data_IF_326807938354
#
_entry.id   IF_326807938354
#
_cell.length_a   1.000
_cell.length_b   1.000
_cell.length_c   1.000
_cell.angle_alpha   90.00
_cell.angle_beta   90.00
_cell.angle_gamma   90.00
#
_symmetry.space_group_name_H-M   'P 1'
#
loop_
_entity.id
_entity.type
_entity.pdbx_description
1 polymer ?
#
# COMPACT_ATOMS: atom_id res chain seq x y z
N UNK A 1 31.38 -16.02 -21.78
CA UNK A 1 31.18 -14.60 -21.41
C UNK A 1 29.95 -14.07 -21.71
N UNK A 2 29.27 -14.25 -20.73
CA UNK A 2 28.14 -13.68 -21.31
C UNK A 2 27.67 -12.03 -21.33
N UNK A 3 27.06 -12.22 -22.54
CA UNK A 3 26.54 -11.22 -23.14
C UNK A 3 25.72 -9.89 -22.01
N UNK A 4 26.22 -9.14 -22.04
CA UNK A 4 24.81 -8.36 -20.74
C UNK A 4 23.63 -7.46 -22.12
N UNK A 5 22.80 -7.60 -21.78
CA UNK A 5 21.78 -7.05 -22.91
C UNK A 5 22.33 -5.18 -22.95
N UNK A 6 22.84 -5.11 -23.86
CA UNK A 6 23.37 -3.38 -23.93
C UNK A 6 21.87 -2.90 -24.77
N UNK A 7 20.68 -3.15 -24.43
CA UNK A 7 19.03 -2.47 -24.74
C UNK A 7 19.88 -0.90 -23.75
N UNK A 8 19.10 -0.11 -24.93
CA UNK A 8 19.44 1.32 -24.10
C UNK A 8 18.27 1.84 -23.43
N UNK A 9 17.97 1.89 -22.26
CA UNK A 9 16.59 2.09 -21.39
C UNK A 9 16.07 2.83 -21.85
N UNK A 10 14.79 3.08 -23.01
CA UNK A 10 13.97 3.46 -23.32
C UNK A 10 12.72 4.45 -22.10
N UNK A 11 13.12 5.24 -21.58
CA UNK A 11 12.95 6.15 -20.72
C UNK A 11 11.62 6.52 -20.83
N UNK A 12 11.14 7.10 -22.21
CA UNK A 12 10.14 7.90 -22.63
C UNK A 12 9.05 6.89 -22.97
N UNK A 13 9.28 5.52 -23.53
CA UNK A 13 8.74 4.42 -23.58
C UNK A 13 7.93 4.05 -22.22
N UNK A 14 8.98 4.04 -21.43
CA UNK A 14 8.15 3.34 -20.01
C UNK A 14 7.58 4.23 -19.52
N UNK A 15 8.13 5.59 -19.38
CA UNK A 15 7.12 6.58 -18.49
C UNK A 15 5.96 6.86 -19.18
N UNK A 16 5.90 6.67 -20.50
CA UNK A 16 4.18 6.64 -21.36
C UNK A 16 3.28 5.39 -21.16
N UNK A 17 4.04 4.25 -20.83
CA UNK A 17 2.85 2.79 -20.41
C UNK A 17 2.89 2.93 -19.16
N UNK A 18 3.58 3.96 -18.05
CA UNK A 18 3.03 4.08 -16.58
C UNK A 18 1.77 4.72 -16.65
N UNK A 19 2.13 6.06 -17.46
CA UNK A 19 0.75 6.59 -18.05
C UNK A 19 -0.68 5.92 -18.49
N UNK A 20 -0.16 5.35 -19.57
CA UNK A 20 -1.25 4.62 -19.75
C UNK A 20 -1.85 3.86 -19.17
N UNK A 21 -0.98 3.19 -17.99
CA UNK A 21 -1.84 1.98 -17.38
C UNK A 21 -2.14 2.83 -15.69
N UNK A 22 -2.60 3.84 -16.43
CA UNK A 22 -3.37 4.87 -15.36
C UNK A 22 -4.45 4.47 -14.58
N UNK A 23 -5.32 3.59 -15.33
CA UNK A 23 -6.79 2.86 -14.78
C UNK A 23 -6.51 1.67 -13.79
N UNK A 24 -5.62 1.04 -14.38
CA UNK A 24 -4.81 -0.30 -13.18
C UNK A 24 -4.09 0.71 -11.82
N UNK A 25 -3.33 1.70 -11.50
CA UNK A 25 -3.06 2.06 -10.74
C UNK A 25 -3.94 3.08 -9.64
N UNK A 26 -5.49 3.73 -10.93
CA UNK A 26 -6.08 4.10 -10.13
C UNK A 26 -7.03 2.74 -9.45
N UNK A 27 -6.98 1.42 -9.80
CA UNK A 27 -8.03 -0.02 -9.26
C UNK A 27 -7.15 -0.28 -8.01
N UNK A 28 -6.00 -0.33 -8.07
CA UNK A 28 -4.63 -0.19 -6.83
C UNK A 28 -5.33 0.47 -5.79
N UNK A 29 -5.00 1.84 -6.10
CA UNK A 29 -5.48 3.00 -4.82
C UNK A 29 -7.02 2.56 -4.57
N UNK A 30 -8.03 2.43 -5.58
CA UNK A 30 -9.34 2.18 -4.12
C UNK A 30 -8.81 0.55 -3.57
N UNK A 31 -8.10 -0.65 -3.72
CA UNK A 31 -7.90 -1.52 -3.40
C UNK A 31 -7.09 -0.94 -2.22
N UNK A 32 -5.88 -0.27 -2.33
CA UNK A 32 -5.43 0.22 -0.84
C UNK A 32 -6.15 0.76 0.53
N UNK A 33 -7.28 1.93 -0.48
CA UNK A 33 -7.54 2.61 0.52
C UNK A 33 -9.46 1.55 1.46
N UNK A 34 -10.15 0.71 0.62
CA UNK A 34 -10.15 -0.21 1.36
C UNK A 34 -9.57 -1.14 2.17
N UNK A 35 -8.53 -1.05 2.09
CA UNK A 35 -7.39 -2.02 3.28
C UNK A 35 -7.69 -1.09 4.26
N UNK A 36 -7.37 0.43 4.02
CA UNK A 36 -6.98 1.47 4.80
C UNK A 36 -7.87 1.73 5.91
N UNK A 37 -9.20 1.25 5.71
CA UNK A 37 -10.94 1.58 5.59
C UNK A 37 -10.92 0.64 6.88
N UNK A 38 -10.36 -0.78 6.55
CA UNK A 38 -10.72 -1.47 7.47
C UNK A 38 -9.59 -1.43 8.35
N UNK A 39 -8.19 -1.56 8.65
CA UNK A 39 -7.52 -0.65 9.64
C UNK A 39 -8.13 -0.04 10.68
N UNK A 40 -8.64 1.47 10.11
CA UNK A 40 -9.61 2.45 11.04
C UNK A 40 -10.64 1.38 11.65
N UNK A 41 -11.89 0.37 10.85
CA UNK A 41 -13.15 -0.25 11.80
C UNK A 41 -12.28 -1.27 11.95
N UNK A 42 -11.27 -1.81 12.22
CA UNK A 42 -10.85 -2.61 13.43
C UNK A 42 -10.38 -1.46 14.66
N UNK A 43 -9.95 -0.65 14.53
CA UNK A 43 -9.36 0.44 15.79
C UNK A 43 -10.66 0.59 16.33
N UNK A 44 -11.40 1.02 15.74
CA UNK A 44 -12.24 1.69 16.30
C UNK A 44 -13.37 0.88 16.97
N UNK A 45 -13.71 -0.61 16.48
CA UNK A 45 -14.36 -1.53 17.00
C UNK A 45 -13.45 -2.07 18.47
N UNK A 46 -12.25 -2.01 18.29
CA UNK A 46 -11.52 -2.38 19.60
C UNK A 46 -11.96 -1.08 21.04
N UNK A 47 -11.80 0.25 20.00
CA UNK A 47 -11.68 1.24 21.36
C UNK A 47 -13.50 1.27 21.50
N UNK A 48 -14.50 1.29 20.90
CA UNK A 48 -15.65 0.77 21.32
C UNK A 48 -16.08 -0.05 22.39
N UNK A 49 -15.52 -1.12 21.72
CA UNK A 49 -15.89 -2.16 23.07
C UNK A 49 -15.52 -2.17 24.48
N UNK A 50 -14.51 -1.55 24.70
CA UNK A 50 -14.14 -0.79 25.65
C UNK A 50 -15.01 0.71 26.56
N UNK A 51 -16.06 0.83 25.79
CA UNK A 51 -17.07 1.85 26.56
C UNK A 51 -18.77 1.53 26.35
N UNK A 52 -19.15 1.71 27.63
CA UNK A 52 -20.61 1.44 26.96
C UNK A 52 -21.43 2.07 26.23
N UNK A 53 -21.07 3.58 25.76
CA UNK A 53 -21.81 5.05 25.04
C UNK A 53 -21.28 4.77 23.30
N UNK A 54 -21.75 5.07 22.64
CA UNK A 54 -21.36 4.60 21.00
C UNK A 54 -20.34 6.03 20.86
N UNK A 55 -19.50 5.92 20.43
CA UNK A 55 -18.28 7.03 19.82
C UNK A 55 -18.73 7.93 19.42
N UNK A 56 -18.13 9.50 19.71
CA UNK A 56 -18.87 10.48 19.18
C UNK A 56 -18.13 10.73 18.16
N UNK A 57 -18.18 11.41 17.06
CA UNK A 57 -17.57 12.09 15.87
C UNK A 57 -16.51 12.55 16.54
N UNK A 58 -16.16 13.19 17.19
CA UNK A 58 -14.61 13.72 17.49
C UNK A 58 -13.83 12.26 17.62
N UNK A 59 -14.24 12.09 18.56
CA UNK A 59 -13.50 10.69 19.27
C UNK A 59 -13.43 9.65 17.88
N UNK A 60 -13.87 9.66 17.03
CA UNK A 60 -14.34 8.48 15.70
C UNK A 60 -12.85 9.33 14.78
N UNK A 61 -12.67 11.05 14.68
CA UNK A 61 -12.02 11.69 13.85
C UNK A 61 -10.13 11.28 14.11
N UNK A 62 -10.81 10.73 15.72
CA UNK A 62 -9.10 11.11 16.40
C UNK A 62 -8.35 9.72 16.22
N UNK A 63 -9.62 8.45 16.46
CA UNK A 63 -8.98 7.37 16.45
C UNK A 63 -8.48 6.79 15.51
N UNK A 64 -9.32 7.22 13.91
CA UNK A 64 -8.92 7.39 12.74
C UNK A 64 -7.23 7.87 12.32
N UNK A 65 -7.29 8.78 12.62
CA UNK A 65 -5.82 9.43 12.43
C UNK A 65 -4.73 8.64 13.33
N UNK A 66 -4.98 8.48 14.27
CA UNK A 66 -4.20 7.81 15.35
C UNK A 66 -3.29 6.60 14.07
N UNK A 67 -4.64 5.82 14.30
CA UNK A 67 -4.77 4.27 13.42
C UNK A 67 -3.73 4.43 11.97
N UNK A 68 -3.91 5.62 11.20
CA UNK A 68 -3.82 5.87 10.03
C UNK A 68 -2.21 6.29 10.13
N UNK A 69 -1.83 7.43 10.80
CA UNK A 69 -0.92 8.09 10.14
C UNK A 69 0.12 7.49 11.35
N UNK A 70 -0.17 7.29 12.56
CA UNK A 70 0.92 6.94 13.81
C UNK A 70 1.55 5.50 13.59
N UNK A 71 0.10 4.74 12.94
CA UNK A 71 0.06 2.83 13.09
C UNK A 71 0.35 2.37 11.79
N UNK A 72 -0.41 2.09 11.00
CA UNK A 72 -0.37 1.18 9.50
C UNK A 72 0.22 2.19 8.69
N UNK A 73 0.33 3.27 8.33
CA UNK A 73 1.18 4.42 7.49
C UNK A 73 2.76 4.36 7.81
N UNK A 74 2.92 4.96 9.11
CA UNK A 74 4.37 4.75 9.89
C UNK A 74 4.80 3.82 9.43
N UNK A 75 4.60 2.56 10.41
CA UNK A 75 5.21 1.08 10.06
C UNK A 75 5.43 0.92 8.73
N UNK A 76 4.71 1.13 8.01
CA UNK A 76 4.93 0.73 6.17
C UNK A 76 5.85 1.67 5.45
N UNK A 77 6.38 2.32 5.98
CA UNK A 77 7.21 3.71 5.69
C UNK A 77 8.58 3.09 6.15
N UNK A 78 8.84 2.44 7.36
CA UNK A 78 9.79 1.99 7.58
C UNK A 78 10.50 1.64 6.74
N UNK A 79 11.69 1.37 6.75
CA UNK A 79 13.03 0.38 5.94
C UNK A 79 12.37 -1.23 5.93
N UNK A 80 12.43 -1.44 6.97
CA UNK A 80 12.28 -2.84 6.87
C UNK A 80 11.00 -3.10 6.39
N UNK A 81 9.77 -2.93 6.39
CA UNK A 81 8.66 -3.01 5.78
C UNK A 81 8.83 -2.45 4.59
N UNK A 82 9.83 -1.51 3.86
CA UNK A 82 9.67 -1.41 2.36
C UNK A 82 10.57 -2.65 1.61
N UNK A 83 11.39 -2.99 2.81
CA UNK A 83 12.18 -4.37 2.34
C UNK A 83 11.48 -5.57 1.81
N UNK A 84 10.89 -5.67 2.74
CA UNK A 84 10.01 -7.14 3.43
C UNK A 84 8.91 -6.84 2.03
N UNK A 85 8.07 -5.72 1.26
CA UNK A 85 7.43 -5.31 0.57
C UNK A 85 8.51 -5.68 -0.75
N UNK A 86 9.58 -4.72 -1.04
CA UNK A 86 10.87 -5.18 -2.52
C UNK A 86 10.75 -6.83 -2.75
N UNK A 87 11.03 -7.28 -1.22
CA UNK A 87 11.65 -8.45 -1.49
C UNK A 87 10.17 -9.31 -2.18
N UNK A 88 9.06 -9.21 -1.66
CA UNK A 88 7.91 -9.72 -1.75
C UNK A 88 7.26 -9.82 -3.73
N UNK A 89 7.38 -8.10 -4.07
CA UNK A 89 7.35 -7.76 -4.88
C UNK A 89 8.46 -8.21 -5.87
N UNK A 90 9.49 -8.69 -5.83
CA UNK A 90 10.62 -9.58 -6.92
C UNK A 90 10.00 -10.79 -6.79
N UNK A 91 9.93 -11.75 -5.48
CA UNK A 91 9.76 -13.16 -6.10
C UNK A 91 8.62 -13.33 -6.69
N UNK A 92 7.03 -12.07 -6.70
CA UNK A 92 5.71 -12.28 -7.30
C UNK A 92 6.25 -12.00 -8.97
N UNK A 93 7.32 -11.24 -9.51
CA UNK A 93 7.98 -11.15 -10.72
C UNK A 93 7.92 -12.13 -11.31
N UNK A 94 9.42 -12.88 -10.71
CA UNK A 94 9.91 -14.07 -11.04
C UNK A 94 9.19 -14.88 -11.17
N UNK A 95 8.24 -15.29 -10.36
CA UNK A 95 7.00 -16.26 -10.92
C UNK A 95 6.18 -15.59 -11.94
N UNK A 96 5.80 -14.17 -12.23
CA UNK A 96 5.71 -13.88 -13.31
C UNK A 96 6.75 -14.25 -14.90
N UNK A 97 7.73 -14.39 -15.32
CA UNK A 97 8.47 -14.36 -16.08
C UNK A 97 8.90 -15.78 -15.81
N UNK A 98 8.36 -16.83 -15.53
CA UNK A 98 7.98 -18.18 -15.57
C UNK A 98 6.81 -18.89 -16.61
N UNK A 99 5.91 -18.25 -16.27
CA UNK A 99 4.81 -18.60 -17.38
C UNK A 99 5.48 -17.80 -18.69
#
# INVERSE_FOLDING_TARGET
MSMEPTGERDSDAYSKKMLEAKDELGQLQAELNDVLVRFCLRALRVFQSTRPEPLRPGEIALIINNELVKGVLYDLNLQPSIDAIAKAAKEAWAKEQQK
#
